data_IF_253580438317
#
_entry.id   IF_253580438317
#
_cell.length_a   1.000
_cell.length_b   1.000
_cell.length_c   1.000
_cell.angle_alpha   90.00
_cell.angle_beta   90.00
_cell.angle_gamma   90.00
#
_symmetry.space_group_name_H-M   'P 1'
#
loop_
_entity.id
_entity.type
_entity.pdbx_description
1 polymer ?
#
# COMPACT_ATOMS: atom_id res chain seq x y z
N UNK A 1 -19.96 7.85 -1.56
CA UNK A 1 -19.94 9.07 -0.82
C UNK A 1 -19.53 8.25 0.84
N UNK A 2 -18.08 8.75 0.71
CA UNK A 2 -17.57 8.74 2.17
C UNK A 2 -18.08 10.06 2.58
N UNK A 3 -17.89 10.55 4.08
CA UNK A 3 -18.41 12.04 4.38
C UNK A 3 -16.78 12.08 4.70
N UNK A 4 -16.77 14.00 4.76
CA UNK A 4 -15.79 14.42 4.94
C UNK A 4 -15.56 14.49 6.63
N UNK A 5 -14.88 13.35 6.82
CA UNK A 5 -14.61 13.07 8.31
C UNK A 5 -12.89 13.90 8.20
N UNK A 6 -12.34 14.69 7.81
CA UNK A 6 -11.01 15.34 7.55
C UNK A 6 -11.10 16.31 8.62
N UNK A 7 -12.43 16.44 8.63
CA UNK A 7 -12.50 18.38 9.44
C UNK A 7 -12.78 18.13 11.12
N UNK A 8 -12.68 16.89 11.48
CA UNK A 8 -12.84 16.78 13.31
C UNK A 8 -11.99 16.03 13.47
N UNK A 9 -10.76 15.82 12.95
CA UNK A 9 -9.72 15.16 13.80
C UNK A 9 -8.47 15.83 14.37
N UNK A 10 -8.61 15.31 15.62
CA UNK A 10 -7.29 16.04 16.35
C UNK A 10 -6.31 16.06 16.06
N UNK A 11 -5.44 17.29 16.40
CA UNK A 11 -4.05 16.80 15.73
C UNK A 11 -2.75 15.92 16.62
N UNK A 12 -3.27 15.23 16.94
CA UNK A 12 -3.04 13.79 17.43
C UNK A 12 -2.78 12.74 16.68
N UNK A 13 -4.06 12.59 15.92
CA UNK A 13 -4.50 12.15 14.90
C UNK A 13 -4.21 12.26 13.43
N UNK A 14 -4.54 13.85 12.95
CA UNK A 14 -3.47 14.16 12.13
C UNK A 14 -1.63 13.76 11.93
N UNK A 15 -1.14 14.08 13.07
CA UNK A 15 0.14 13.58 13.17
C UNK A 15 0.08 12.06 12.49
N UNK A 16 -0.22 11.67 13.49
CA UNK A 16 -0.33 9.77 13.45
C UNK A 16 -0.48 9.52 11.79
N UNK A 17 -1.49 10.22 10.93
CA UNK A 17 -2.09 9.90 9.71
C UNK A 17 -1.06 10.47 8.79
N UNK A 18 0.01 11.43 9.31
CA UNK A 18 0.73 12.01 8.54
C UNK A 18 2.54 10.88 8.44
N UNK A 19 2.40 10.28 9.87
CA UNK A 19 3.50 9.45 9.86
C UNK A 19 3.45 8.24 8.93
N UNK A 20 2.26 7.66 9.03
CA UNK A 20 2.00 7.18 8.27
C UNK A 20 2.00 7.12 6.96
N UNK A 21 1.50 8.08 5.92
CA UNK A 21 1.73 8.99 4.32
C UNK A 21 3.26 8.81 4.46
N UNK A 22 4.22 9.21 5.55
CA UNK A 22 5.52 9.22 4.67
C UNK A 22 5.81 7.81 4.77
N UNK A 23 5.53 6.64 6.07
CA UNK A 23 6.04 5.53 5.78
C UNK A 23 5.42 5.15 4.59
N UNK A 24 4.40 5.44 3.60
CA UNK A 24 4.18 4.38 2.05
C UNK A 24 5.27 4.98 1.39
N UNK A 25 5.71 6.08 1.51
CA UNK A 25 6.66 6.21 0.65
C UNK A 25 8.13 5.63 0.82
N UNK A 26 8.25 5.24 1.93
CA UNK A 26 9.51 4.06 1.90
C UNK A 26 9.10 2.62 1.59
N UNK A 27 7.89 1.93 1.52
CA UNK A 27 7.97 0.56 0.95
C UNK A 27 7.94 0.28 -0.19
N UNK A 28 8.38 1.37 -1.49
CA UNK A 28 8.48 1.21 -2.70
C UNK A 28 10.39 0.75 -2.95
N UNK A 29 11.10 1.82 -1.62
CA UNK A 29 12.40 1.95 -1.63
C UNK A 29 12.76 0.71 -0.55
N UNK A 30 11.55 -0.18 0.18
CA UNK A 30 12.17 -0.85 0.46
C UNK A 30 12.03 -2.63 -0.23
N UNK A 31 11.31 -2.55 -1.36
CA UNK A 31 10.95 -3.47 -2.16
C UNK A 31 11.84 -3.44 -2.79
N UNK A 32 12.21 -2.68 -3.57
CA UNK A 32 13.28 -2.78 -4.19
C UNK A 32 14.74 -3.12 -4.28
N UNK A 33 15.16 -2.46 -2.89
CA UNK A 33 16.65 -3.29 -1.69
C UNK A 33 16.25 -4.49 -1.93
N UNK A 34 14.85 -5.21 -1.34
CA UNK A 34 14.75 -6.39 -1.56
C UNK A 34 15.04 -7.32 -2.41
N UNK A 35 14.21 -6.89 -3.76
CA UNK A 35 14.30 -6.96 -5.08
C UNK A 35 15.89 -7.45 -5.33
N UNK A 36 16.52 -6.13 -5.24
CA UNK A 36 18.08 -6.54 -5.80
C UNK A 36 18.92 -7.63 -5.02
N UNK A 37 18.55 -7.56 -3.70
CA UNK A 37 19.33 -8.51 -2.31
C UNK A 37 19.00 -9.51 -2.94
N UNK A 38 17.94 -10.07 -3.34
CA UNK A 38 17.62 -11.37 -3.91
C UNK A 38 18.38 -11.84 -5.35
N UNK A 39 18.38 -10.86 -6.44
CA UNK A 39 19.06 -11.19 -7.24
C UNK A 39 20.35 -11.12 -6.91
N UNK A 40 21.11 -10.58 -6.28
CA UNK A 40 22.80 -10.67 -5.78
C UNK A 40 22.63 -12.11 -4.95
N UNK A 41 21.75 -12.67 -4.38
CA UNK A 41 22.06 -14.13 -3.74
C UNK A 41 21.51 -14.91 -4.80
N UNK A 42 20.81 -14.51 -6.08
CA UNK A 42 20.65 -16.21 -6.91
C UNK A 42 21.87 -15.97 -7.91
N UNK A 43 22.62 -15.35 -8.03
CA UNK A 43 23.77 -14.70 -8.98
C UNK A 43 25.08 -14.59 -8.03
N UNK A 44 24.99 -14.82 -6.94
CA UNK A 44 26.47 -14.83 -5.81
C UNK A 44 27.72 -15.35 -6.42
N UNK A 45 27.56 -16.44 -7.76
CA UNK A 45 28.79 -17.28 -7.93
C UNK A 45 29.39 -16.14 -9.08
N UNK A 46 28.40 -15.72 -10.35
CA UNK A 46 28.61 -14.66 -10.93
C UNK A 46 29.29 -13.54 -10.35
N UNK A 47 28.55 -12.91 -9.48
CA UNK A 47 28.90 -11.93 -8.75
C UNK A 47 30.54 -11.69 -8.33
N UNK A 48 30.94 -13.15 -8.07
CA UNK A 48 32.29 -13.40 -7.12
C UNK A 48 33.17 -13.56 -7.83
N UNK A 49 32.71 -14.24 -9.69
CA UNK A 49 33.67 -14.24 -10.05
C UNK A 49 34.30 -13.03 -11.07
N UNK A 50 33.39 -12.60 -11.11
CA UNK A 50 33.57 -10.96 -11.55
C UNK A 50 34.20 -9.84 -10.91
N UNK A 51 34.24 -10.36 -9.45
CA UNK A 51 34.50 -8.81 -8.44
C UNK A 51 33.45 -7.86 -8.34
N UNK A 52 32.61 -8.33 -8.65
CA UNK A 52 30.69 -7.41 -8.82
C UNK A 52 30.60 -6.90 -7.35
N UNK A 53 31.07 -6.99 -6.37
CA UNK A 53 30.99 -6.94 -4.81
C UNK A 53 30.96 -5.23 -4.66
N UNK A 54 31.21 -4.91 -5.04
CA UNK A 54 31.70 -3.31 -4.45
C UNK A 54 30.98 -2.58 -5.33
N UNK A 55 30.39 -2.83 -6.74
CA UNK A 55 29.29 -2.16 -7.17
C UNK A 55 27.81 -2.52 -6.94
N UNK A 56 27.50 -3.61 -6.17
CA UNK A 56 26.74 -4.49 -6.16
C UNK A 56 25.99 -3.85 -4.63
N UNK A 57 27.45 -3.93 -4.04
CA UNK A 57 27.20 -2.95 -2.31
C UNK A 57 27.14 -1.76 -2.77
N UNK A 58 26.95 -0.76 -3.60
CA UNK A 58 27.52 0.57 -3.56
C UNK A 58 25.63 0.83 -3.88
N UNK A 59 25.08 -0.29 -4.63
CA UNK A 59 23.66 -0.11 -5.74
C UNK A 59 22.95 0.00 -4.38
N UNK A 60 22.80 -1.45 -3.57
CA UNK A 60 22.10 -1.40 -2.35
C UNK A 60 22.10 -0.36 -1.18
N UNK A 61 23.36 0.08 -1.37
CA UNK A 61 23.91 1.37 -0.35
C UNK A 61 22.92 2.48 -0.58
N UNK A 62 22.91 3.42 -1.91
CA UNK A 62 22.41 3.74 -2.09
C UNK A 62 20.52 4.54 -2.38
N UNK A 63 20.44 2.59 -2.69
CA UNK A 63 18.52 2.85 -2.43
C UNK A 63 18.51 2.32 -0.79
N UNK A 64 18.88 2.34 -0.05
CA UNK A 64 18.78 2.27 1.68
C UNK A 64 19.32 3.09 2.09
N UNK A 65 19.73 4.64 1.61
CA UNK A 65 19.85 5.34 1.69
C UNK A 65 18.55 6.40 1.65
N UNK A 66 17.89 6.03 0.20
CA UNK A 66 16.58 6.67 0.32
C UNK A 66 15.57 6.13 1.31
N UNK A 67 15.54 4.72 1.28
CA UNK A 67 14.46 4.28 2.10
C UNK A 67 14.25 4.93 3.92
N UNK A 68 16.64 5.03 4.03
CA UNK A 68 16.45 5.78 5.58
C UNK A 68 16.04 7.54 5.97
N UNK A 69 16.06 7.90 4.64
CA UNK A 69 15.32 9.19 4.67
C UNK A 69 13.91 9.42 5.20
N UNK A 70 13.27 8.07 4.40
CA UNK A 70 11.71 8.25 4.63
C UNK A 70 11.04 8.00 5.81
N UNK A 71 12.34 6.70 6.14
CA UNK A 71 11.98 5.91 7.69
C UNK A 71 12.35 6.91 8.73
N UNK A 72 13.50 7.62 8.99
CA UNK A 72 13.93 9.03 9.70
C UNK A 72 12.56 9.89 9.63
N UNK A 73 12.02 10.45 8.86
CA UNK A 73 11.42 11.41 8.72
C UNK A 73 9.78 11.10 9.38
N UNK A 74 9.48 9.60 9.18
CA UNK A 74 8.37 8.82 9.72
C UNK A 74 8.45 8.26 11.10
N UNK A 75 9.57 8.32 11.35
CA UNK A 75 10.43 8.15 13.02
C UNK A 75 9.53 9.60 13.79
N UNK A 76 10.38 10.68 13.50
CA UNK A 76 10.58 11.58 13.91
C UNK A 76 9.08 12.08 14.53
N UNK A 77 8.33 12.03 13.59
CA UNK A 77 7.10 12.34 13.40
C UNK A 77 5.98 11.79 14.10
N UNK A 78 6.22 10.46 14.17
CA UNK A 78 5.76 9.72 15.02
C UNK A 78 6.31 9.60 16.56
N UNK A 79 7.73 10.41 16.96
CA UNK A 79 7.99 10.56 18.17
C UNK A 79 7.76 11.87 18.76
N UNK A 80 7.48 12.99 17.79
CA UNK A 80 6.90 13.78 18.39
C UNK A 80 5.22 13.66 18.59
N UNK A 81 4.49 12.75 18.09
CA UNK A 81 2.72 12.62 18.29
C UNK A 81 2.82 12.09 19.68
N UNK A 82 3.90 11.19 19.80
CA UNK A 82 4.03 10.74 21.28
C UNK A 82 4.45 11.71 22.22
N UNK A 83 5.18 12.20 22.33
CA UNK A 83 6.12 13.21 23.18
C UNK A 83 5.03 14.98 23.32
N UNK A 84 3.80 14.23 22.71
CA UNK A 84 2.71 15.55 22.83
C UNK A 84 1.78 15.65 23.85
N UNK A 85 1.44 14.29 23.88
CA UNK A 85 0.50 13.99 24.48
C UNK A 85 1.01 14.13 26.30
N UNK A 86 2.07 13.82 26.59
CA UNK A 86 2.30 13.90 27.93
C UNK A 86 2.72 15.43 28.56
N UNK A 87 3.58 15.68 27.29
CA UNK A 87 3.70 17.36 27.98
C UNK A 87 2.69 18.14 28.47
N UNK A 88 1.30 17.80 27.25
CA UNK A 88 0.28 18.74 27.75
C UNK A 88 -0.36 18.50 28.60
N UNK A 89 0.04 17.43 29.37
CA UNK A 89 -0.78 17.01 31.09
C UNK A 89 0.36 17.78 31.63
N UNK A 90 1.31 17.63 31.55
CA UNK A 90 2.45 18.76 32.40
C UNK A 90 2.12 20.25 31.81
N UNK A 91 1.80 20.63 31.68
CA UNK A 91 1.88 22.22 31.01
C UNK A 91 0.14 22.63 31.74
N UNK A 92 -1.05 21.53 31.33
CA UNK A 92 -2.32 21.59 32.35
C UNK A 92 -1.99 21.40 33.64
N UNK A 93 -1.42 20.49 34.14
CA UNK A 93 -0.96 20.46 35.61
C UNK A 93 -0.37 22.02 36.30
N UNK A 94 0.67 21.91 35.75
CA UNK A 94 1.20 23.47 36.07
C UNK A 94 0.03 24.55 35.85
N UNK A 95 -0.51 25.05 35.16
CA UNK A 95 -1.28 26.06 34.70
C UNK A 95 -3.10 26.23 35.73
N UNK A 96 -3.20 24.77 36.48
CA UNK A 96 -4.47 24.45 37.46
C UNK A 96 -3.41 24.66 38.57
N UNK A 97 -2.09 24.39 39.08
CA UNK A 97 -1.37 24.98 40.29
C UNK A 97 -1.45 26.66 40.08
N UNK A 98 -1.11 27.28 38.98
CA UNK A 98 -0.32 28.46 39.02
C UNK A 98 -2.18 29.45 39.26
N UNK A 99 -3.20 28.93 38.87
CA UNK A 99 -4.36 29.58 39.17
C UNK A 99 -4.89 29.33 39.96
N UNK A 100 -4.61 28.10 40.53
CA UNK A 100 -5.24 28.13 42.16
C UNK A 100 -4.56 29.20 43.40
N UNK A 101 -3.14 28.97 42.96
CA UNK A 101 -2.26 30.01 43.81
C UNK A 101 -2.60 31.42 43.55
N UNK A 102 -2.97 32.22 42.22
CA UNK A 102 -2.79 33.17 42.04
C UNK A 102 -4.20 33.62 42.68
N UNK A 103 -5.77 32.84 42.75
CA UNK A 103 -6.96 32.74 43.15
C UNK A 103 -6.75 33.11 45.09
N UNK A 104 -5.54 33.18 45.44
CA UNK A 104 -5.57 32.96 46.84
C UNK A 104 -6.02 32.02 47.46
N UNK A 105 -6.07 30.93 47.44
CA UNK A 105 -6.01 29.60 47.83
C UNK A 105 -5.17 29.24 48.44
N UNK A 106 -5.02 28.71 49.69
CA UNK A 106 -4.31 27.91 50.60
C UNK A 106 -3.99 26.67 50.11
N UNK A 107 -2.61 25.90 48.80
CA UNK A 107 -2.75 24.53 48.68
C UNK A 107 -2.37 23.88 50.08
N UNK A 108 -2.82 23.25 50.57
CA UNK A 108 -2.99 22.00 51.68
C UNK A 108 -1.90 20.86 50.58
N UNK A 109 -0.59 20.48 51.35
CA UNK A 109 -0.13 19.24 50.39
C UNK A 109 -1.15 17.99 50.21
N UNK A 110 -2.11 17.84 50.93
CA UNK A 110 -2.82 16.38 50.56
C UNK A 110 -3.81 16.45 49.34
N UNK A 111 -4.75 17.97 49.00
CA UNK A 111 -4.97 18.27 48.01
C UNK A 111 -4.05 18.39 46.73
N UNK A 112 -2.80 19.11 46.71
CA UNK A 112 -1.48 18.86 45.43
C UNK A 112 -1.34 17.39 45.29
N UNK A 113 -1.08 16.21 46.49
CA UNK A 113 -1.03 15.23 45.86
C UNK A 113 -1.96 14.35 45.08
N UNK A 114 -3.26 14.63 45.75
CA UNK A 114 -4.26 14.67 44.75
C UNK A 114 -4.57 14.59 42.99
N UNK A 115 -4.46 15.79 43.03
CA UNK A 115 -4.52 16.58 41.98
C UNK A 115 -3.45 16.19 41.09
N UNK A 116 -1.86 15.83 41.81
CA UNK A 116 -1.36 15.48 40.98
C UNK A 116 -1.22 13.61 40.46
N UNK A 117 -2.42 13.06 41.62
CA UNK A 117 -1.92 11.61 41.13
C UNK A 117 -2.96 11.72 39.82
N UNK A 118 -4.30 12.50 40.16
CA UNK A 118 -5.64 12.66 39.08
C UNK A 118 -4.40 12.75 37.50
N UNK A 119 -4.03 13.92 37.40
CA UNK A 119 -2.98 14.54 36.29
C UNK A 119 -2.08 13.11 36.04
N UNK A 120 -1.54 12.24 37.02
CA UNK A 120 -0.63 11.10 36.46
C UNK A 120 -1.61 9.56 35.29
N UNK A 121 -3.08 10.24 36.38
CA UNK A 121 -4.01 9.29 35.48
C UNK A 121 -4.69 9.31 34.14
N UNK A 122 -4.59 10.66 34.01
CA UNK A 122 -5.29 11.35 32.80
C UNK A 122 -4.03 11.17 32.04
N UNK A 123 -2.95 11.29 32.36
CA UNK A 123 -1.24 11.13 31.10
C UNK A 123 -1.73 9.92 30.58
N UNK A 124 -2.03 8.62 31.54
CA UNK A 124 -2.02 7.15 30.89
C UNK A 124 -3.11 6.51 29.94
N UNK A 125 -4.21 7.23 30.39
CA UNK A 125 -5.41 7.64 29.82
C UNK A 125 -5.91 8.22 28.39
N UNK A 126 -4.10 9.25 28.25
CA UNK A 126 -4.38 10.17 26.60
C UNK A 126 -3.42 9.46 26.01
N UNK A 127 -2.33 8.45 26.44
CA UNK A 127 -1.18 8.03 25.67
C UNK A 127 -1.98 6.90 25.20
N UNK A 128 -2.97 6.61 26.20
CA UNK A 128 -3.59 4.52 25.45
C UNK A 128 -4.58 4.95 23.99
N UNK A 129 -5.27 6.43 24.58
CA UNK A 129 -5.99 6.33 23.78
C UNK A 129 -5.70 7.07 21.80
N UNK A 130 -4.46 7.47 21.98
CA UNK A 130 -3.69 7.82 20.34
C UNK A 130 -3.13 6.75 20.14
N UNK A 131 -2.95 5.70 20.63
CA UNK A 131 -1.79 4.42 20.41
C UNK A 131 -3.22 3.76 20.06
N UNK A 132 -4.37 3.69 20.88
CA UNK A 132 -5.48 2.51 19.92
C UNK A 132 -5.79 3.06 19.06
N UNK A 133 -6.37 4.48 18.84
CA UNK A 133 -6.55 5.20 17.72
C UNK A 133 -6.28 4.54 16.30
N UNK A 134 -4.66 4.46 16.28
CA UNK A 134 -4.04 3.67 15.49
C UNK A 134 -3.89 2.66 15.07
N UNK A 135 -4.11 1.57 15.83
CA UNK A 135 -4.33 -0.16 15.62
C UNK A 135 -5.54 -0.02 15.11
N UNK A 136 -6.56 0.57 15.00
CA UNK A 136 -8.06 0.31 14.79
C UNK A 136 -8.26 1.34 13.17
N UNK A 137 -7.23 1.81 12.87
CA UNK A 137 -7.35 2.23 11.97
C UNK A 137 -6.07 1.44 10.62
N UNK A 138 -5.02 0.94 10.81
CA UNK A 138 -4.49 -0.03 10.91
C UNK A 138 -4.98 -1.60 10.37
N UNK A 139 -5.94 -1.92 11.25
CA UNK A 139 -6.55 -2.89 11.59
C UNK A 139 -7.76 -2.99 10.39
N UNK A 140 -8.02 -1.71 10.27
CA UNK A 140 -9.49 -1.67 9.18
C UNK A 140 -9.28 -1.62 8.16
N UNK A 141 -7.62 -0.95 7.54
CA UNK A 141 -6.68 -0.96 6.32
C UNK A 141 -6.51 -2.41 6.41
N UNK A 142 -6.18 -3.74 6.81
CA UNK A 142 -5.70 -4.65 7.19
C UNK A 142 -6.91 -5.58 6.72
N UNK A 143 -7.97 -5.26 7.18
CA UNK A 143 -9.10 -6.20 6.63
C UNK A 143 -9.47 -5.74 5.44
N UNK A 144 -9.69 -4.73 4.84
CA UNK A 144 -9.69 -4.00 3.52
C UNK A 144 -9.24 -5.04 2.73
N UNK A 145 -7.81 -5.18 2.71
CA UNK A 145 -6.78 -5.46 2.18
C UNK A 145 -7.20 -7.31 1.83
N UNK A 146 -7.63 -8.36 3.08
CA UNK A 146 -7.87 -8.92 2.78
C UNK A 146 -9.05 -9.95 1.93
N UNK A 147 -10.01 -8.51 2.09
CA UNK A 147 -11.50 -9.21 1.25
C UNK A 147 -11.13 -8.67 -0.39
N UNK A 148 -9.66 -7.74 -0.34
CA UNK A 148 -9.39 -7.47 -1.76
C UNK A 148 -8.75 -9.03 -2.64
N UNK A 149 -7.95 -9.81 -1.70
CA UNK A 149 -7.57 -10.54 -2.35
C UNK A 149 -8.59 -11.49 -2.67
N UNK A 150 -9.51 -11.75 -2.32
CA UNK A 150 -10.94 -12.68 -2.29
C UNK A 150 -11.59 -13.03 -4.09
N UNK A 151 -11.21 -11.71 -4.55
CA UNK A 151 -11.87 -11.76 -5.53
C UNK A 151 -11.49 -12.30 -7.06
N UNK A 152 -10.14 -13.22 -6.71
CA UNK A 152 -10.16 -13.58 -8.32
C UNK A 152 -9.34 -15.10 -8.21
N UNK A 153 -10.71 -15.78 -7.80
CA UNK A 153 -10.23 -17.07 -8.54
C UNK A 153 -11.71 -17.40 -9.31
N UNK A 154 -11.26 -18.81 -10.73
CA UNK A 154 -12.04 -19.10 -11.57
C UNK A 154 -12.94 -19.83 -10.76
N UNK A 155 -13.79 -19.24 -10.52
CA UNK A 155 -15.24 -20.49 -10.91
C UNK A 155 -15.12 -21.99 -11.38
N UNK A 156 -15.05 -23.19 -11.01
CA UNK A 156 -15.30 -24.67 -11.74
C UNK A 156 -16.46 -24.49 -12.51
N UNK A 157 -16.31 -25.13 -13.40
CA UNK A 157 -17.62 -25.12 -14.47
C UNK A 157 -18.77 -25.46 -13.69
N UNK A 158 -19.86 -25.33 -13.72
CA UNK A 158 -20.93 -25.76 -13.01
C UNK A 158 -21.15 -27.38 -14.22
N UNK A 159 -20.73 -27.35 -14.70
CA UNK A 159 -21.01 -28.92 -15.60
C UNK A 159 -19.93 -30.02 -15.63
N UNK A 160 -20.55 -31.36 -15.61
CA UNK A 160 -20.05 -32.67 -15.15
C UNK A 160 -18.98 -33.00 -16.64
N UNK A 161 -19.35 -32.69 -17.28
CA UNK A 161 -18.81 -33.54 -18.36
C UNK A 161 -17.30 -31.87 -18.77
N UNK A 162 -17.20 -30.81 -18.77
CA UNK A 162 -16.46 -29.95 -19.46
C UNK A 162 -15.65 -29.99 -18.38
N UNK A 163 -13.91 -29.45 -18.97
CA UNK A 163 -12.74 -29.36 -18.32
C UNK A 163 -12.30 -27.93 -18.28
N UNK A 164 -12.04 -27.42 -19.22
CA UNK A 164 -12.30 -25.60 -19.36
C UNK A 164 -13.30 -25.05 -20.43
N UNK A 165 -13.50 -24.41 -20.21
CA UNK A 165 -14.25 -23.30 -21.06
C UNK A 165 -13.61 -21.85 -21.34
N UNK A 166 -13.32 -21.44 -22.56
CA UNK A 166 -12.93 -20.30 -22.41
C UNK A 166 -14.13 -19.79 -23.52
N UNK A 167 -14.66 -18.93 -23.55
CA UNK A 167 -15.87 -18.11 -24.95
C UNK A 167 -15.06 -16.73 -24.76
N UNK A 168 -14.49 -16.25 -26.24
CA UNK A 168 -13.82 -14.67 -26.80
C UNK A 168 -12.80 -14.37 -25.12
N UNK A 169 -12.39 -15.32 -24.90
CA UNK A 169 -11.79 -14.56 -23.60
C UNK A 169 -10.16 -13.55 -24.01
N UNK A 170 -10.22 -12.61 -23.69
CA UNK A 170 -8.91 -12.09 -23.99
C UNK A 170 -8.33 -11.27 -22.46
N UNK A 171 -7.23 -12.37 -22.48
CA UNK A 171 -5.72 -12.14 -21.23
C UNK A 171 -4.74 -10.82 -21.31
N UNK A 172 -4.43 -10.46 -20.20
CA UNK A 172 -3.38 -9.58 -20.03
C UNK A 172 -2.56 -9.42 -18.92
N UNK A 173 -1.16 -9.51 -19.24
CA UNK A 173 -0.87 -9.40 -17.84
C UNK A 173 -0.38 -7.83 -16.88
N UNK A 174 -0.85 -6.80 -17.49
CA UNK A 174 -1.17 -5.58 -16.75
C UNK A 174 -2.28 -5.51 -16.85
N UNK A 175 -2.60 -4.51 -15.70
CA UNK A 175 -4.32 -3.88 -15.57
C UNK A 175 -4.26 -3.14 -16.97
N UNK A 176 -4.73 -2.94 -17.75
CA UNK A 176 -5.25 -1.58 -18.82
C UNK A 176 -5.60 -0.63 -18.24
N UNK A 177 -5.55 0.70 -17.85
CA UNK A 177 -5.83 1.39 -18.02
C UNK A 177 -6.58 2.17 -19.04
N UNK A 178 -8.30 2.37 -18.49
CA UNK A 178 -9.11 2.63 -19.20
C UNK A 178 -9.22 3.70 -20.08
N UNK A 179 -8.07 4.22 -20.26
CA UNK A 179 -7.87 4.77 -21.64
C UNK A 179 -7.47 4.67 -22.75
N UNK A 180 -7.95 3.11 -23.10
CA UNK A 180 -7.66 2.14 -24.37
C UNK A 180 -8.94 1.50 -24.92
N UNK A 181 -9.91 2.39 -24.84
CA UNK A 181 -11.47 2.06 -25.60
C UNK A 181 -11.60 3.09 -26.16
N UNK A 182 -12.31 2.94 -27.85
CA UNK A 182 -11.92 4.26 -28.30
C UNK A 182 -12.50 5.23 -28.93
N UNK A 183 -12.69 6.37 -29.69
CA UNK A 183 -12.30 7.86 -29.36
C UNK A 183 -13.69 8.70 -29.25
N UNK A 184 -15.08 7.90 -28.81
CA UNK A 184 -16.00 8.80 -29.03
C UNK A 184 -17.14 9.07 -28.81
N UNK A 185 -16.35 9.08 -26.97
CA UNK A 185 -17.52 10.28 -25.88
C UNK A 185 -16.63 10.96 -24.73
N UNK A 186 -16.74 12.28 -24.99
CA UNK A 186 -16.83 13.56 -24.37
C UNK A 186 -17.51 13.00 -23.26
N UNK A 187 -17.71 13.12 -22.19
CA UNK A 187 -18.67 13.79 -21.10
C UNK A 187 -17.38 14.03 -20.41
N UNK A 188 -16.98 15.42 -19.80
CA UNK A 188 -16.27 15.72 -18.57
C UNK A 188 -16.74 15.58 -17.96
N UNK A 189 -15.75 15.36 -16.57
CA UNK A 189 -16.17 15.49 -15.36
C UNK A 189 -14.95 16.62 -14.51
N UNK A 190 -14.27 17.36 -14.80
CA UNK A 190 -13.82 18.17 -13.65
C UNK A 190 -12.60 17.41 -12.78
N UNK A 191 -11.43 17.47 -12.30
CA UNK A 191 -10.40 17.92 -10.92
C UNK A 191 -11.14 17.97 -9.82
N UNK A 192 -11.00 16.59 -8.98
CA UNK A 192 -10.85 16.35 -7.54
C UNK A 192 -9.55 16.00 -7.28
N UNK A 193 -8.77 16.86 -6.81
CA UNK A 193 -7.58 16.24 -6.14
C UNK A 193 -7.72 15.43 -5.56
N UNK A 194 -6.55 14.19 -5.37
CA UNK A 194 -6.34 13.15 -4.85
C UNK A 194 -4.65 12.96 -5.23
N UNK A 195 -4.00 13.13 -4.18
CA UNK A 195 -2.30 13.29 -4.63
C UNK A 195 -2.30 11.47 -3.68
N UNK A 196 -2.33 10.96 -5.17
CA UNK A 196 -1.98 9.67 -5.22
C UNK A 196 -1.62 9.57 -6.83
N UNK A 197 -1.80 10.12 -7.80
CA UNK A 197 -1.81 9.85 -9.51
C UNK A 197 -0.51 10.57 -9.50
N UNK A 198 0.30 9.82 -10.20
CA UNK A 198 2.10 9.94 -10.54
C UNK A 198 1.48 10.99 -11.87
N UNK A 199 1.72 11.97 -11.80
CA UNK A 199 1.86 12.89 -12.78
C UNK A 199 3.34 12.87 -13.17
N UNK A 200 3.53 12.25 -14.22
CA UNK A 200 4.56 12.12 -15.41
C UNK A 200 4.25 13.06 -16.11
N UNK A 201 4.34 14.81 -16.60
CA UNK A 201 4.45 15.89 -17.35
C UNK A 201 5.85 15.16 -17.97
N UNK A 202 5.59 15.01 -19.38
CA UNK A 202 6.29 15.13 -20.70
C UNK A 202 7.82 15.41 -20.90
N UNK A 203 8.37 14.70 -21.11
CA UNK A 203 9.36 14.46 -22.12
C UNK A 203 10.10 13.71 -21.99
N UNK A 204 10.23 12.57 -22.97
CA UNK A 204 11.31 11.74 -23.88
C UNK A 204 9.66 10.92 -25.06
N UNK A 205 10.14 11.18 -25.68
CA UNK A 205 9.49 10.60 -27.31
C UNK A 205 10.31 9.31 -27.39
N UNK A 206 9.50 8.01 -27.11
CA UNK A 206 9.93 7.00 -27.75
C UNK A 206 8.94 5.94 -28.06
N UNK A 207 8.40 6.20 -29.18
CA UNK A 207 7.46 5.69 -29.53
C UNK A 207 7.33 4.32 -29.63
N UNK A 208 6.14 3.50 -28.69
CA UNK A 208 5.05 2.23 -29.51
C UNK A 208 6.28 1.25 -29.29
N UNK A 209 5.73 0.51 -28.81
CA UNK A 209 5.16 -1.46 -28.90
C UNK A 209 5.14 -1.75 -27.33
N UNK A 210 4.50 -1.85 -26.51
CA UNK A 210 3.93 -2.55 -25.83
C UNK A 210 2.81 -2.52 -24.99
N UNK A 211 1.43 -1.83 -25.99
CA UNK A 211 -0.44 -1.82 -25.81
C UNK A 211 -0.76 -2.80 -26.11
N UNK A 212 -0.83 -4.19 -26.12
CA UNK A 212 -1.61 -4.77 -26.63
C UNK A 212 -2.17 -6.06 -25.31
N UNK A 213 -3.28 -6.76 -25.27
CA UNK A 213 -3.81 -7.98 -24.63
C UNK A 213 -2.68 -9.07 -25.13
N UNK A 214 -2.25 -10.17 -24.23
CA UNK A 214 -0.95 -10.87 -25.07
C UNK A 214 -1.65 -12.14 -25.47
N UNK A 215 -3.18 -12.17 -25.28
CA UNK A 215 -3.75 -13.15 -25.87
C UNK A 215 -5.04 -12.64 -26.20
N UNK A 216 -6.07 -12.60 -27.59
CA UNK A 216 -6.97 -12.00 -27.71
C UNK A 216 -8.14 -13.31 -28.16
N UNK A 217 -9.16 -13.21 -27.96
CA UNK A 217 -10.29 -13.46 -28.39
C UNK A 217 -10.31 -15.14 -28.66
N UNK A 218 -10.09 -16.06 -27.54
CA UNK A 218 -9.55 -17.11 -27.07
C UNK A 218 -11.22 -17.90 -26.94
N UNK A 219 -11.16 -18.58 -27.55
CA UNK A 219 -12.51 -20.12 -27.92
C UNK A 219 -11.58 -20.95 -27.74
N UNK A 220 -11.86 -22.48 -26.64
CA UNK A 220 -11.46 -23.22 -26.34
C UNK A 220 -12.12 -24.21 -25.21
N UNK A 221 -12.39 -25.25 -25.67
CA UNK A 221 -13.99 -26.40 -24.85
C UNK A 221 -13.20 -27.40 -24.96
N UNK A 222 -12.51 -27.84 -23.56
CA UNK A 222 -11.91 -29.04 -22.76
C UNK A 222 -13.15 -30.17 -22.22
N UNK A 223 -12.81 -31.14 -22.73
CA UNK A 223 -13.96 -32.21 -22.11
C UNK A 223 -12.88 -33.08 -21.12
N UNK A 224 -13.34 -33.78 -20.02
CA UNK A 224 -12.49 -34.56 -19.02
C UNK A 224 -12.19 -35.49 -19.89
N UNK A 225 -10.84 -36.14 -18.72
CA UNK A 225 -10.75 -37.31 -19.81
C UNK A 225 -10.02 -37.09 -21.06
N UNK A 226 -9.84 -35.94 -21.91
CA UNK A 226 -9.24 -36.03 -23.08
C UNK A 226 -7.72 -35.17 -22.74
N UNK A 227 -6.57 -36.18 -23.57
CA UNK A 227 -6.04 -35.18 -23.51
C UNK A 227 -5.28 -34.26 -24.87
N UNK A 228 -4.66 -33.17 -24.61
CA UNK A 228 -4.75 -32.33 -25.59
C UNK A 228 -3.12 -31.24 -25.81
N UNK A 229 -2.74 -31.34 -26.98
CA UNK A 229 -1.67 -30.78 -27.17
C UNK A 229 -1.27 -29.51 -27.61
N UNK A 230 -0.88 -28.59 -27.50
CA UNK A 230 -1.33 -26.75 -27.89
C UNK A 230 0.38 -27.03 -28.06
N UNK A 231 0.54 -26.15 -29.73
CA UNK A 231 1.86 -25.96 -30.54
C UNK A 231 1.40 -24.82 -31.09
N UNK A 232 2.98 -24.40 -31.44
CA UNK A 232 3.34 -23.10 -32.48
C UNK A 232 4.93 -22.63 -32.03
N UNK A 233 5.12 -21.62 -32.52
CA UNK A 233 6.01 -20.71 -33.19
C UNK A 233 6.86 -20.49 -31.26
N UNK A 234 7.86 -20.32 -31.44
CA UNK A 234 8.75 -19.42 -29.95
C UNK A 234 8.37 -18.36 -29.93
N UNK A 235 7.26 -17.85 -28.97
CA UNK A 235 6.78 -16.56 -28.88
C UNK A 235 5.56 -16.34 -29.00
N UNK A 236 4.84 -17.60 -29.38
CA UNK A 236 3.51 -17.92 -29.83
C UNK A 236 2.24 -17.65 -29.11
N UNK A 237 2.79 -17.67 -27.50
CA UNK A 237 1.81 -17.28 -25.93
C UNK A 237 1.31 -18.54 -25.59
N UNK A 238 2.24 -19.80 -26.00
CA UNK A 238 1.71 -20.81 -25.43
C UNK A 238 2.06 -21.24 -23.48
N UNK A 239 3.06 -20.75 -23.68
CA UNK A 239 2.94 -20.52 -21.77
C UNK A 239 2.26 -19.62 -21.20
N UNK A 240 2.30 -18.27 -22.07
CA UNK A 240 0.46 -17.37 -21.50
C UNK A 240 -0.42 -18.09 -21.49
N UNK A 241 -0.78 -19.10 -22.06
CA UNK A 241 -2.23 -19.95 -22.50
C UNK A 241 -2.08 -20.69 -21.35
N UNK A 242 -1.05 -21.17 -21.03
CA UNK A 242 -0.92 -22.67 -19.50
C UNK A 242 -1.85 -21.35 -18.39
N UNK A 243 -0.51 -20.22 -18.44
CA UNK A 243 -0.64 -19.46 -16.83
C UNK A 243 -1.96 -18.43 -16.79
N UNK A 244 -2.92 -18.08 -18.21
CA UNK A 244 -4.17 -17.88 -17.95
C UNK A 244 -5.17 -19.33 -17.77
N UNK A 245 -4.95 -20.33 -18.35
CA UNK A 245 -6.00 -21.25 -17.71
C UNK A 245 -5.60 -21.44 -16.23
N UNK A 246 -4.53 -21.09 -15.76
CA UNK A 246 -3.81 -21.59 -14.17
C UNK A 246 -5.03 -20.70 -13.02
N UNK A 247 -5.04 -19.12 -13.98
CA UNK A 247 -5.76 -18.47 -13.50
C UNK A 247 -4.49 -17.04 -12.99
N UNK A 248 -3.53 -17.51 -13.21
CA UNK A 248 -2.47 -16.33 -13.16
C UNK A 248 -2.42 -14.86 -13.99
N UNK A 249 -3.47 -15.14 -14.87
CA UNK A 249 -3.36 -13.58 -15.82
C UNK A 249 -4.72 -12.96 -15.69
N UNK A 250 -4.84 -11.57 -15.65
CA UNK A 250 -6.28 -11.19 -15.81
C UNK A 250 -7.19 -11.02 -16.69
N UNK A 251 -8.20 -11.77 -16.76
CA UNK A 251 -9.32 -11.59 -17.94
C UNK A 251 -9.91 -10.08 -17.96
N UNK A 252 -9.51 -9.81 -19.65
CA UNK A 252 -10.39 -8.54 -19.77
C UNK A 252 -11.84 -8.15 -20.13
N UNK A 253 -11.82 -9.09 -20.94
CA UNK A 253 -13.64 -9.58 -21.54
C UNK A 253 -13.57 -10.72 -20.91
N UNK A 254 -14.40 -11.09 -19.23
CA UNK A 254 -15.29 -11.80 -18.97
C UNK A 254 -16.73 -11.22 -19.36
N UNK A 255 -17.33 -12.48 -19.59
CA UNK A 255 -18.83 -11.98 -19.75
C UNK A 255 -19.48 -13.36 -18.79
N UNK A 256 -19.62 -13.39 -17.34
CA UNK A 256 -19.98 -14.67 -16.70
C UNK A 256 -21.09 -15.65 -17.47
#
# INVERSE_FOLDING_TARGET
>A
GLPNSEAESGYPTLLAQKSAIIRRYAIPHTEERIHIMNEVLTNIRLIKMYAWETPFASKVTDVRNEERKHLQKSAFIHSISQTTSPVICVIAAVAVFLGHTLSGNTMTASEAFSVFTLFAAARTALATTINNAKQISDAIMGCRQMKVSEKSRFQLPDSSEEAIVLQSTTFSWKEMDDSCIDPNEKFGIDNLGFPGTCSLSSNESFASASSAPMLRNLDLKIRKGNLVGICGSVGSGKSSLLSAIYGDVMTLNWNP
#
